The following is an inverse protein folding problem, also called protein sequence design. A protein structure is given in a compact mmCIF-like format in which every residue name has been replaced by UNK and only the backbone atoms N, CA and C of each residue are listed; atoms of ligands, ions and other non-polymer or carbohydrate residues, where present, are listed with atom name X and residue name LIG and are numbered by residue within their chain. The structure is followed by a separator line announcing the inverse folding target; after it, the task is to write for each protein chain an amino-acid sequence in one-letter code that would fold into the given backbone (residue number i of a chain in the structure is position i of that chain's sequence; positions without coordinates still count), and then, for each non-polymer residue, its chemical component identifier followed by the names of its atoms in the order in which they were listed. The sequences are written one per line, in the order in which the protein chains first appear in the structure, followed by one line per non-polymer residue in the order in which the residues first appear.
data_IF_511776120360
#
_entry.id   IF_511776120360
#
_cell.length_a   1.000
_cell.length_b   1.000
_cell.length_c   1.000
_cell.angle_alpha   90.00
_cell.angle_beta   90.00
_cell.angle_gamma   90.00
#
_symmetry.space_group_name_H-M   'P 1'
#
loop_
_entity.id
_entity.type
_entity.pdbx_description
1 polymer ?
#
# COMPACT_ATOMS: atom_id res chain seq x y z
N UNK A 1 -36.98 44.49 -51.50
CA UNK A 1 -37.07 43.16 -50.86
C UNK A 1 -35.52 42.75 -51.40
N UNK A 2 -34.32 42.56 -50.57
CA UNK A 2 -33.02 42.29 -50.74
C UNK A 2 -32.95 40.67 -49.49
N UNK A 3 -32.79 39.56 -49.88
CA UNK A 3 -32.38 38.37 -49.10
C UNK A 3 -31.29 38.67 -48.19
N UNK A 4 -31.24 38.50 -46.53
CA UNK A 4 -30.32 38.62 -45.93
C UNK A 4 -29.57 37.04 -46.03
N UNK A 5 -28.65 36.86 -46.63
CA UNK A 5 -27.61 35.72 -47.00
C UNK A 5 -27.05 35.50 -45.02
N UNK A 6 -27.64 34.90 -44.47
CA UNK A 6 -27.08 34.37 -42.62
C UNK A 6 -25.89 33.18 -42.60
N UNK A 7 -24.20 33.74 -42.67
CA UNK A 7 -23.33 32.80 -42.00
C UNK A 7 -23.48 32.38 -40.79
N UNK A 8 -23.16 30.79 -41.41
CA UNK A 8 -23.33 30.05 -40.36
C UNK A 8 -21.68 29.69 -39.97
N UNK A 9 -21.60 30.30 -38.79
CA UNK A 9 -20.00 29.72 -38.33
C UNK A 9 -20.38 28.81 -37.55
N UNK A 10 -19.57 28.02 -38.21
CA UNK A 10 -19.25 26.00 -37.30
C UNK A 10 -18.01 25.82 -36.58
N UNK A 11 -18.68 26.39 -35.22
CA UNK A 11 -16.96 26.61 -33.99
C UNK A 11 -16.56 24.53 -34.07
N UNK A 12 -15.64 24.24 -34.57
CA UNK A 12 -14.98 22.86 -34.58
C UNK A 12 -14.31 23.32 -33.07
N UNK A 13 -15.11 22.72 -32.12
CA UNK A 13 -14.04 22.15 -30.81
C UNK A 13 -13.61 21.00 -31.32
N UNK A 14 -12.18 21.05 -31.16
CA UNK A 14 -10.75 20.30 -31.15
C UNK A 14 -10.79 20.03 -29.52
N UNK A 15 -11.50 18.46 -29.48
CA UNK A 15 -11.26 17.66 -28.11
C UNK A 15 -9.38 17.35 -28.15
N UNK A 16 -8.90 18.10 -27.77
CA UNK A 16 -7.70 17.67 -27.29
C UNK A 16 -7.54 16.14 -26.27
N UNK A 17 -7.51 15.14 -27.27
CA UNK A 17 -7.25 13.67 -26.46
C UNK A 17 -5.80 13.84 -25.65
N UNK A 18 -5.93 14.03 -24.63
CA UNK A 18 -4.73 13.96 -23.70
C UNK A 18 -4.28 12.50 -23.62
N UNK A 19 -3.31 12.44 -24.38
CA UNK A 19 -2.81 10.49 -24.10
C UNK A 19 -1.61 10.96 -23.46
N UNK A 20 -1.93 9.97 -22.32
CA UNK A 20 -1.26 10.35 -21.44
C UNK A 20 0.29 9.02 -22.24
N UNK A 21 1.02 10.14 -21.43
CA UNK A 21 2.93 10.42 -21.86
C UNK A 21 2.96 8.25 -21.42
N UNK A 22 4.15 7.82 -22.22
CA UNK A 22 4.09 6.20 -22.24
C UNK A 22 4.76 6.02 -20.54
N UNK A 23 4.62 5.20 -19.84
CA UNK A 23 4.72 5.04 -18.24
C UNK A 23 6.58 5.18 -18.12
N UNK A 24 7.31 4.86 -18.94
CA UNK A 24 9.02 5.44 -18.85
C UNK A 24 8.77 6.70 -19.11
N UNK A 25 8.43 6.87 -19.86
CA UNK A 25 8.98 9.32 -20.16
C UNK A 25 7.77 9.39 -18.83
N UNK A 26 6.83 8.79 -18.03
CA UNK A 26 6.66 9.74 -16.59
C UNK A 26 7.38 9.60 -15.44
N UNK A 27 8.09 8.33 -15.48
CA UNK A 27 9.11 7.39 -14.53
C UNK A 27 10.45 8.66 -14.91
N UNK A 28 10.63 9.76 -15.74
CA UNK A 28 11.43 10.50 -16.08
C UNK A 28 11.08 11.80 -15.49
N UNK A 29 9.92 11.65 -15.12
CA UNK A 29 9.17 13.14 -14.68
C UNK A 29 8.84 12.95 -13.53
N UNK A 30 9.19 12.14 -12.40
CA UNK A 30 8.99 11.64 -11.48
C UNK A 30 9.79 13.42 -10.17
N UNK A 31 9.06 13.80 -9.50
CA UNK A 31 9.83 15.07 -8.73
C UNK A 31 9.96 15.21 -7.40
N UNK A 32 9.21 14.24 -6.81
CA UNK A 32 8.84 13.73 -5.45
C UNK A 32 7.62 12.83 -5.52
N UNK A 33 7.25 12.06 -4.01
CA UNK A 33 6.74 11.10 -3.46
C UNK A 33 5.25 11.72 -3.13
N UNK A 34 4.31 10.71 -2.92
CA UNK A 34 3.20 10.46 -2.26
C UNK A 34 3.28 9.69 -1.36
N UNK A 35 2.61 9.69 0.06
CA UNK A 35 2.42 9.04 1.27
C UNK A 35 1.18 9.08 1.57
N UNK A 36 0.64 7.81 1.62
CA UNK A 36 -0.62 7.45 2.36
C UNK A 36 -0.37 6.65 3.50
N UNK A 37 -0.99 7.17 4.96
CA UNK A 37 -1.14 6.77 5.76
C UNK A 37 -2.49 7.17 6.65
N UNK A 38 -2.20 6.34 8.16
CA UNK A 38 -3.22 6.20 8.92
C UNK A 38 -2.49 6.78 9.92
N UNK A 39 -3.36 7.02 11.30
CA UNK A 39 -2.66 7.49 12.35
C UNK A 39 -2.63 6.66 13.62
N UNK A 40 -2.99 5.21 13.47
CA UNK A 40 -3.62 4.48 14.74
C UNK A 40 -4.95 4.69 15.62
N UNK A 41 -5.39 3.77 16.29
CA UNK A 41 -6.15 2.99 16.70
C UNK A 41 -6.51 4.42 18.42
N UNK A 42 -5.29 4.75 18.82
CA UNK A 42 -5.33 5.55 19.91
C UNK A 42 -6.07 6.76 19.90
N UNK A 43 -6.86 7.21 18.06
CA UNK A 43 -7.63 8.06 18.34
C UNK A 43 -8.92 7.96 17.67
N UNK A 44 -9.65 8.84 18.04
CA UNK A 44 -11.22 8.79 17.15
C UNK A 44 -11.13 8.53 15.64
N UNK A 45 -10.22 9.90 15.27
CA UNK A 45 -10.06 9.51 13.66
C UNK A 45 -9.20 9.34 13.13
N UNK A 46 -8.19 8.42 13.69
CA UNK A 46 -6.97 7.74 13.62
C UNK A 46 -6.98 6.97 12.48
N UNK A 47 -8.37 5.78 12.43
CA UNK A 47 -8.99 4.98 11.47
C UNK A 47 -9.46 5.38 10.36
N UNK A 48 -8.57 6.56 9.52
CA UNK A 48 -8.92 7.40 8.47
C UNK A 48 -7.78 7.69 7.38
N UNK A 49 -7.48 7.91 6.78
CA UNK A 49 -6.33 7.92 5.54
C UNK A 49 -5.69 9.59 5.36
N UNK A 50 -4.81 10.13 5.63
CA UNK A 50 -4.37 11.38 5.78
C UNK A 50 -3.02 11.32 4.60
N UNK A 51 -2.40 12.26 4.09
CA UNK A 51 -1.17 12.11 3.04
C UNK A 51 -0.51 13.04 3.14
N UNK A 52 0.78 12.73 2.71
CA UNK A 52 1.93 13.69 3.03
C UNK A 52 2.57 13.63 1.25
N UNK A 53 3.24 15.03 1.10
CA UNK A 53 4.30 14.95 -0.17
C UNK A 53 5.29 14.96 0.11
N UNK A 54 6.32 14.09 -0.13
CA UNK A 54 8.11 14.84 -0.26
C UNK A 54 8.54 15.99 -0.49
N UNK A 55 9.08 16.72 0.05
CA UNK A 55 10.06 18.21 -0.33
C UNK A 55 10.91 17.96 -1.15
N UNK A 56 10.27 17.81 -2.68
CA UNK A 56 11.11 17.51 -4.14
C UNK A 56 11.53 16.33 -3.63
N UNK A 57 12.25 15.38 -4.50
CA UNK A 57 12.90 13.90 -4.31
C UNK A 57 13.11 14.01 -3.49
N UNK A 58 13.46 14.71 -2.38
CA UNK A 58 13.81 14.24 -0.84
C UNK A 58 12.86 13.13 -0.02
N UNK A 59 12.97 11.75 0.03
CA UNK A 59 12.39 10.76 0.54
C UNK A 59 12.25 11.14 2.18
N UNK A 60 13.32 11.94 2.76
CA UNK A 60 13.15 11.59 4.36
C UNK A 60 12.83 13.25 4.67
N UNK A 61 12.51 13.95 3.97
CA UNK A 61 11.06 15.13 4.17
C UNK A 61 9.85 15.09 3.74
N UNK A 62 9.06 15.59 4.42
CA UNK A 62 7.59 15.45 4.30
C UNK A 62 6.87 16.98 4.90
N UNK A 63 5.66 17.31 3.81
CA UNK A 63 5.36 18.00 4.36
C UNK A 63 3.19 17.34 3.91
N UNK A 64 3.04 17.54 5.46
CA UNK A 64 1.54 17.20 5.49
C UNK A 64 0.49 17.76 4.54
N UNK A 65 -0.50 17.02 4.00
CA UNK A 65 -1.77 17.86 2.82
C UNK A 65 -2.63 17.83 3.81
N UNK A 66 -3.22 18.95 3.61
CA UNK A 66 -4.81 19.56 4.16
C UNK A 66 -4.37 19.79 5.63
N UNK A 67 -3.38 20.40 5.59
CA UNK A 67 -2.91 20.78 7.28
C UNK A 67 -2.47 19.18 8.14
N UNK A 68 -2.24 18.54 7.73
CA UNK A 68 -2.43 17.19 8.41
C UNK A 68 -3.57 16.71 9.15
N UNK A 69 -4.52 17.06 8.57
CA UNK A 69 -6.20 16.97 8.83
C UNK A 69 -6.49 15.16 7.90
N UNK A 70 -6.65 14.16 8.40
CA UNK A 70 -7.11 13.19 7.53
C UNK A 70 -8.13 13.83 6.14
N UNK A 71 -8.01 13.11 5.24
CA UNK A 71 -8.36 13.47 4.03
C UNK A 71 -9.40 12.27 3.06
N UNK A 72 -9.50 11.04 3.66
CA UNK A 72 -10.33 10.07 3.14
C UNK A 72 -10.78 9.31 4.87
N UNK A 73 -11.78 9.18 4.56
CA UNK A 73 -12.70 8.62 5.74
C UNK A 73 -14.28 7.81 5.06
N UNK A 74 -14.39 6.82 6.01
CA UNK A 74 -15.34 5.40 5.45
C UNK A 74 -16.41 5.82 6.30
N UNK A 75 -17.57 5.71 5.22
CA UNK A 75 -18.99 6.06 6.16
C UNK A 75 -19.63 4.62 5.54
N UNK A 76 -18.81 2.95 5.07
CA UNK A 76 -19.17 2.45 4.75
C UNK A 76 -18.24 0.71 5.68
N UNK A 77 -19.20 -0.26 5.61
CA UNK A 77 -18.41 -1.42 6.49
C UNK A 77 -18.37 -0.89 8.22
N UNK A 78 -16.68 -1.18 8.41
CA UNK A 78 -17.11 -0.83 9.67
C UNK A 78 -16.72 0.52 10.43
N UNK A 79 -16.35 1.40 9.11
CA UNK A 79 -15.91 2.92 8.99
C UNK A 79 -15.09 3.12 9.84
N UNK A 80 -13.87 2.23 9.74
CA UNK A 80 -12.14 2.37 10.11
C UNK A 80 -11.80 2.21 8.86
N UNK A 81 -10.48 2.77 8.67
CA UNK A 81 -9.76 2.58 7.95
C UNK A 81 -8.64 2.30 7.84
N UNK A 82 -7.48 1.60 7.79
CA UNK A 82 -6.38 1.32 8.13
C UNK A 82 -5.28 1.07 6.92
N UNK A 83 -3.92 0.89 6.99
CA UNK A 83 -3.05 0.23 6.23
C UNK A 83 -2.97 0.51 4.86
N UNK A 84 -3.55 1.83 4.09
CA UNK A 84 -3.39 2.24 2.61
C UNK A 84 -2.23 2.22 2.08
N UNK A 85 -2.69 1.19 0.74
CA UNK A 85 -2.04 0.91 -0.30
C UNK A 85 -2.75 1.75 -1.86
N UNK A 86 -1.68 2.43 -1.98
CA UNK A 86 -2.35 2.56 -3.48
C UNK A 86 -1.00 2.90 -4.36
N UNK A 87 -1.31 2.95 -5.58
CA UNK A 87 -1.50 1.96 -7.07
C UNK A 87 -1.52 2.74 -7.81
N UNK A 88 -1.08 3.28 -8.41
CA UNK A 88 -1.64 4.20 -9.96
C UNK A 88 -1.66 3.08 -10.96
N UNK A 89 -2.22 3.34 -12.57
CA UNK A 89 -2.66 2.19 -13.14
C UNK A 89 -1.60 2.23 -14.26
N UNK A 90 -1.19 0.88 -14.73
CA UNK A 90 -0.32 0.48 -15.42
C UNK A 90 -0.28 1.49 -16.81
N UNK A 91 -1.29 1.84 -17.04
CA UNK A 91 -1.45 2.92 -18.37
C UNK A 91 -1.68 4.35 -17.88
N UNK A 92 -1.42 4.20 -16.29
CA UNK A 92 -1.29 5.80 -16.17
C UNK A 92 -2.49 6.73 -16.20
N UNK A 93 -3.86 5.89 -16.23
CA UNK A 93 -5.38 6.83 -16.51
C UNK A 93 -5.69 7.28 -15.15
N UNK A 94 -5.24 6.33 -13.79
CA UNK A 94 -5.88 6.96 -12.26
C UNK A 94 -5.00 6.06 -11.23
N UNK A 95 -6.04 6.37 -10.77
CA UNK A 95 -4.79 5.88 -8.71
C UNK A 95 -5.97 4.69 -8.44
N UNK A 96 -5.89 3.79 -7.92
CA UNK A 96 -6.92 3.05 -6.90
C UNK A 96 -6.15 3.57 -5.31
N UNK A 97 -6.92 3.21 -4.55
CA UNK A 97 -6.55 3.47 -2.81
C UNK A 97 -7.28 2.34 -2.06
N UNK A 98 -6.56 1.36 -1.95
CA UNK A 98 -6.58 0.39 -0.72
C UNK A 98 -6.34 0.18 0.35
N UNK A 99 -7.92 -0.03 1.16
CA UNK A 99 -7.29 0.31 2.44
C UNK A 99 -8.15 -1.05 3.17
N UNK A 100 -7.61 -1.55 4.47
CA UNK A 100 -8.16 -2.26 5.60
C UNK A 100 -10.00 -1.97 5.86
N UNK A 101 -10.48 -2.53 6.20
CA UNK A 101 -11.79 -2.20 6.68
C UNK A 101 -12.05 -2.58 8.07
N UNK A 102 -11.19 -1.59 9.03
CA UNK A 102 -11.07 -2.09 10.05
C UNK A 102 -11.42 -1.01 11.10
N UNK A 103 -12.53 -0.90 12.60
CA UNK A 103 -12.70 -0.11 13.34
C UNK A 103 -11.90 -0.64 14.89
N UNK A 104 -11.10 -0.35 15.24
CA UNK A 104 -10.77 -0.62 16.54
C UNK A 104 -10.56 0.67 17.64
N UNK A 105 -10.76 1.49 17.22
CA UNK A 105 -11.19 2.92 17.93
C UNK A 105 -12.58 2.62 18.77
N UNK A 106 -12.72 2.38 20.05
CA UNK A 106 -13.38 2.00 20.98
C UNK A 106 -13.74 0.83 21.30
N UNK A 107 -13.64 -0.16 20.57
CA UNK A 107 -13.92 -1.65 20.79
C UNK A 107 -12.89 -2.04 21.32
N UNK A 108 -11.61 -2.39 21.34
CA UNK A 108 -10.33 -2.96 21.52
C UNK A 108 -10.16 -4.33 21.50
N UNK A 109 -10.64 -5.11 20.68
CA UNK A 109 -11.47 -6.42 20.62
C UNK A 109 -10.40 -6.85 19.50
N UNK A 110 -9.56 -7.06 19.54
CA UNK A 110 -9.14 -7.66 18.59
C UNK A 110 -9.03 -9.67 18.25
N UNK A 111 -9.38 -10.20 19.22
CA UNK A 111 -9.90 -11.57 18.67
C UNK A 111 -11.33 -11.40 18.03
N UNK A 112 -12.21 -11.03 18.14
CA UNK A 112 -13.40 -10.80 17.24
C UNK A 112 -12.79 -10.22 15.62
N UNK A 113 -11.87 -9.31 16.09
CA UNK A 113 -10.88 -8.70 14.55
C UNK A 113 -10.51 -9.08 13.72
N UNK A 114 -10.00 -10.46 14.33
CA UNK A 114 -9.12 -11.32 13.75
C UNK A 114 -9.65 -12.64 13.07
N UNK A 115 -11.26 -13.11 13.96
CA UNK A 115 -11.72 -14.41 13.64
C UNK A 115 -12.74 -14.31 12.59
N UNK A 116 -13.62 -12.90 13.56
CA UNK A 116 -14.83 -12.72 12.66
C UNK A 116 -14.90 -11.02 12.35
N UNK A 117 -13.83 -10.88 11.76
CA UNK A 117 -13.49 -9.20 11.32
C UNK A 117 -14.18 -9.09 9.86
N UNK A 118 -14.39 -8.02 9.10
CA UNK A 118 -14.18 -7.56 7.97
C UNK A 118 -13.92 -8.50 6.83
N UNK A 119 -14.26 -9.44 5.94
CA UNK A 119 -13.49 -9.87 4.61
C UNK A 119 -13.33 -9.04 3.70
N UNK A 120 -13.59 -7.98 3.73
CA UNK A 120 -13.59 -6.65 2.55
C UNK A 120 -12.41 -5.87 2.61
N UNK A 121 -11.94 -5.10 1.64
CA UNK A 121 -11.44 -3.79 1.64
C UNK A 121 -11.86 -2.73 0.82
N UNK A 122 -11.55 -1.98 1.05
CA UNK A 122 -12.00 -0.47 0.92
C UNK A 122 -10.87 0.37 -0.09
N UNK A 123 -12.14 0.34 -1.40
CA UNK A 123 -11.57 0.58 -2.37
C UNK A 123 -11.91 2.45 -2.82
N UNK A 124 -10.88 2.92 -3.25
CA UNK A 124 -11.32 4.31 -3.74
C UNK A 124 -10.26 4.77 -5.27
N UNK A 125 -10.85 5.64 -6.25
CA UNK A 125 -10.29 5.62 -7.15
C UNK A 125 -10.18 7.22 -7.48
N UNK A 126 -8.96 7.39 -7.96
CA UNK A 126 -8.99 9.06 -8.25
C UNK A 126 -8.09 9.23 -9.59
N UNK A 127 -8.38 10.46 -10.56
CA UNK A 127 -7.42 10.29 -11.68
C UNK A 127 -6.80 11.79 -11.39
N UNK A 128 -6.28 12.22 -10.48
CA UNK A 128 -5.70 13.30 -10.18
C UNK A 128 -4.87 13.58 -8.54
N UNK A 129 -5.38 12.61 -7.82
CA UNK A 129 -4.81 11.93 -6.58
C UNK A 129 -5.97 13.41 -5.52
N UNK A 130 -6.23 14.35 -6.18
CA UNK A 130 -7.10 15.00 -5.41
C UNK A 130 -8.84 14.92 -5.09
N UNK A 131 -9.09 14.65 -6.61
CA UNK A 131 -10.41 14.08 -6.09
C UNK A 131 -10.68 12.67 -6.31
N UNK A 132 -11.55 12.46 -5.13
CA UNK A 132 -11.36 10.92 -4.96
C UNK A 132 -13.15 10.51 -5.38
N UNK A 133 -13.43 9.61 -5.67
CA UNK A 133 -14.87 8.76 -5.67
C UNK A 133 -15.28 8.28 -5.01
N UNK A 134 -16.70 7.84 -4.65
CA UNK A 134 -17.55 7.01 -3.37
C UNK A 134 -16.19 5.87 -3.09
N UNK A 135 -16.34 5.82 -2.09
CA UNK A 135 -15.30 4.75 -1.38
C UNK A 135 -16.57 3.54 -1.62
N UNK A 136 -16.06 2.15 -2.14
CA UNK A 136 -16.57 0.55 -2.55
C UNK A 136 -16.15 -0.06 -1.12
N UNK A 137 -16.88 -0.73 -0.79
CA UNK A 137 -16.40 -2.47 0.21
C UNK A 137 -16.56 -3.65 -0.80
N UNK A 138 -15.27 -3.95 -0.71
CA UNK A 138 -15.35 -5.45 -1.94
C UNK A 138 -15.04 -6.81 -1.23
N UNK A 139 -15.56 -7.61 -0.89
CA UNK A 139 -15.61 -9.00 -0.02
C UNK A 139 -14.86 -9.64 -1.22
N UNK A 140 -13.23 -9.81 -0.83
CA UNK A 140 -12.03 -10.58 -1.46
C UNK A 140 -12.14 -11.52 -0.41
N UNK A 141 -12.20 -11.82 0.61
CA UNK A 141 -11.49 -13.25 1.59
C UNK A 141 -12.68 -14.29 1.41
N UNK A 142 -12.43 -15.44 1.28
CA UNK A 142 -13.74 -16.40 1.40
C UNK A 142 -14.26 -16.49 2.36
N UNK A 143 -15.39 -17.71 2.59
CA UNK A 143 -15.93 -17.93 4.07
C UNK A 143 -15.44 -18.00 5.16
N UNK A 144 -14.65 -18.85 4.80
CA UNK A 144 -13.23 -19.60 5.72
C UNK A 144 -12.36 -18.72 6.83
N UNK A 145 -12.42 -17.65 6.07
CA UNK A 145 -11.41 -16.05 6.58
C UNK A 145 -12.16 -15.39 7.51
N UNK A 146 -11.27 -15.16 8.53
CA UNK A 146 -11.23 -14.62 9.56
C UNK A 146 -11.68 -12.83 9.54
N UNK A 147 -10.81 -12.59 8.63
CA UNK A 147 -10.35 -11.14 8.17
C UNK A 147 -9.90 -11.12 6.84
N UNK A 148 -9.68 -9.62 6.74
CA UNK A 148 -8.57 -9.21 5.59
C UNK A 148 -7.98 -7.97 5.78
N UNK A 149 -6.54 -7.82 5.88
CA UNK A 149 -5.72 -6.86 6.76
C UNK A 149 -4.50 -6.33 5.53
N UNK A 150 -4.14 -5.30 5.66
CA UNK A 150 -3.17 -4.73 5.02
C UNK A 150 -3.27 -5.26 3.57
N UNK A 151 -3.92 -4.78 2.84
CA UNK A 151 -3.98 -4.81 1.15
C UNK A 151 -3.32 -3.93 0.60
N UNK A 152 -2.79 -4.97 -0.29
CA UNK A 152 -1.44 -4.29 -1.26
C UNK A 152 -2.00 -4.53 -2.48
N UNK A 153 -1.58 -4.63 -3.91
CA UNK A 153 -1.57 -4.21 -5.07
C UNK A 153 0.23 -4.50 -5.58
N UNK A 154 0.17 -4.87 -6.94
CA UNK A 154 1.09 -4.84 -7.85
C UNK A 154 0.67 -5.18 -9.05
N UNK A 155 1.48 -4.69 -10.15
CA UNK A 155 0.97 -4.75 -11.66
C UNK A 155 1.82 -6.28 -12.11
N UNK A 156 1.37 -7.46 -12.26
CA UNK A 156 2.02 -8.45 -13.06
C UNK A 156 1.81 -8.61 -14.53
N UNK A 157 2.95 -7.89 -15.40
CA UNK A 157 3.01 -7.79 -16.68
C UNK A 157 3.18 -9.51 -17.57
N UNK A 158 2.78 -10.50 -16.81
CA UNK A 158 2.50 -12.28 -17.25
C UNK A 158 1.17 -11.66 -17.70
N UNK A 159 0.74 -11.96 -16.63
CA UNK A 159 -0.65 -12.02 -16.99
C UNK A 159 -1.73 -10.43 -17.37
N UNK A 160 -1.47 -8.93 -17.29
CA UNK A 160 -2.23 -8.25 -17.58
C UNK A 160 -3.01 -7.55 -17.20
N UNK A 161 -2.37 -8.08 -15.25
CA UNK A 161 -3.67 -7.78 -14.48
C UNK A 161 -2.66 -7.22 -13.31
N UNK A 162 -3.77 -7.22 -12.21
CA UNK A 162 -3.25 -6.59 -10.60
C UNK A 162 -2.92 -8.24 -9.45
N UNK A 163 -2.30 -8.54 -9.14
CA UNK A 163 -2.09 -9.19 -7.96
C UNK A 163 -2.61 -8.60 -7.06
N UNK A 164 -3.76 -8.65 -5.96
CA UNK A 164 -3.97 -8.03 -4.80
C UNK A 164 -4.02 -9.04 -4.22
N UNK A 165 -2.95 -8.97 -2.90
CA UNK A 165 -2.40 -9.36 -1.70
C UNK A 165 -2.85 -8.84 -0.04
N UNK A 166 -3.36 -9.98 0.61
CA UNK A 166 -3.34 -9.28 2.11
C UNK A 166 -3.66 -10.68 3.13
N UNK A 167 -3.32 -10.12 4.41
CA UNK A 167 -3.37 -10.71 5.70
C UNK A 167 -5.02 -11.69 5.99
N UNK A 168 -4.85 -12.92 6.10
CA UNK A 168 -6.01 -13.57 6.72
C UNK A 168 -5.74 -14.49 7.54
N UNK A 169 -6.19 -15.02 8.72
CA UNK A 169 -6.45 -16.18 9.53
C UNK A 169 -7.58 -17.28 8.49
N UNK A 170 -7.39 -18.59 8.37
CA UNK A 170 -8.26 -19.53 7.50
C UNK A 170 -8.67 -20.58 8.62
N UNK A 171 -9.94 -20.49 8.85
CA UNK A 171 -10.14 -21.51 9.39
C UNK A 171 -10.68 -22.75 8.13
N UNK A 172 -11.15 -23.76 8.98
CA UNK A 172 -11.58 -25.10 8.47
C UNK A 172 -13.23 -25.02 7.79
N UNK A 173 -13.04 -26.07 6.84
CA UNK A 173 -14.61 -25.37 6.23
C UNK A 173 -15.81 -25.66 7.44
N UNK A 174 -15.40 -26.23 8.35
CA UNK A 174 -16.43 -27.39 9.22
C UNK A 174 -16.57 -26.11 10.29
N UNK A 175 -15.89 -25.79 10.88
CA UNK A 175 -15.36 -24.39 11.77
C UNK A 175 -16.09 -22.78 11.41
N UNK A 176 -17.27 -23.28 11.20
CA UNK A 176 -18.02 -21.48 10.40
C UNK A 176 -17.96 -20.52 11.87
N UNK A 177 -17.85 -21.07 12.80
CA UNK A 177 -17.79 -20.09 14.20
C UNK A 177 -16.27 -19.37 14.23
N UNK A 178 -15.40 -19.90 13.42
CA UNK A 178 -13.90 -19.73 13.60
C UNK A 178 -13.31 -19.43 14.82
N UNK A 179 -13.67 -20.79 15.45
CA UNK A 179 -13.38 -21.14 17.23
C UNK A 179 -12.06 -22.23 17.10
N UNK A 180 -11.80 -22.37 16.32
CA UNK A 180 -10.03 -23.23 16.18
C UNK A 180 -9.05 -22.50 16.09
N UNK A 181 -8.13 -23.06 16.03
CA UNK A 181 -6.32 -22.27 16.03
C UNK A 181 -6.35 -22.33 14.72
N UNK A 182 -5.83 -20.45 14.34
CA UNK A 182 -5.20 -20.54 13.14
C UNK A 182 -4.46 -19.23 13.19
N UNK A 183 -3.81 -18.82 11.91
CA UNK A 183 -2.57 -18.26 11.99
C UNK A 183 -3.04 -17.23 10.76
N UNK A 184 -2.24 -15.79 10.50
CA UNK A 184 -2.50 -15.18 9.12
C UNK A 184 -1.43 -15.61 8.16
N UNK A 185 -1.87 -16.09 6.64
CA UNK A 185 -1.56 -16.43 6.06
C UNK A 185 -1.97 -15.32 4.71
N UNK A 186 -0.58 -14.88 3.77
CA UNK A 186 -1.06 -14.12 3.13
C UNK A 186 -2.07 -14.65 1.92
N UNK A 187 -2.98 -14.22 1.25
CA UNK A 187 -3.57 -14.28 0.38
C UNK A 187 -3.68 -13.77 -0.74
N UNK A 188 -3.65 -14.23 -2.14
CA UNK A 188 -4.10 -13.45 -3.26
C UNK A 188 -5.24 -13.45 -4.11
N UNK A 189 -5.38 -12.69 -5.31
CA UNK A 189 -6.47 -12.86 -6.26
C UNK A 189 -6.10 -11.70 -7.09
N UNK A 190 -6.64 -12.01 -8.35
CA UNK A 190 -6.23 -10.82 -9.87
C UNK A 190 -7.16 -10.34 -9.45
N UNK A 191 -7.19 -9.05 -10.46
CA UNK A 191 -8.45 -7.80 -11.05
C UNK A 191 -7.39 -7.20 -11.94
N UNK A 192 -8.71 -6.45 -12.63
CA UNK A 192 -7.90 -5.81 -14.11
C UNK A 192 -8.45 -4.28 -13.56
N UNK A 193 -9.98 -4.30 -12.65
CA UNK A 193 -10.69 -2.45 -12.22
C UNK A 193 -10.39 -2.81 -10.97
N UNK A 194 -10.21 -3.64 -9.94
CA UNK A 194 -10.67 -3.18 -8.62
C UNK A 194 -12.24 -3.34 -8.34
N UNK A 195 -12.96 -4.01 -8.94
CA UNK A 195 -14.56 -4.23 -9.01
C UNK A 195 -14.29 -5.44 -9.00
N UNK A 196 -14.34 -6.26 -10.07
CA UNK A 196 -13.90 -8.01 -9.91
C UNK A 196 -12.71 -8.68 -9.78
N UNK A 197 -12.74 -9.84 -8.92
CA UNK A 197 -11.84 -10.33 -8.64
C UNK A 197 -11.70 -11.79 -9.03
N UNK A 198 -10.45 -12.31 -9.35
CA UNK A 198 -10.43 -13.80 -8.95
C UNK A 198 -10.63 -14.58 -7.92
N UNK A 199 -11.45 -16.06 -7.96
CA UNK A 199 -11.07 -16.43 -6.46
C UNK A 199 -9.77 -15.94 -5.54
N UNK A 200 -9.38 -16.04 -4.22
CA UNK A 200 -8.24 -16.00 -3.64
C UNK A 200 -7.73 -17.57 -3.58
N UNK A 201 -6.32 -17.23 -3.08
CA UNK A 201 -5.28 -18.27 -2.74
C UNK A 201 -4.10 -17.96 -1.80
N UNK A 202 -4.24 -19.33 -1.20
CA UNK A 202 -2.92 -18.70 -0.01
C UNK A 202 -1.35 -18.63 -1.49
N UNK A 203 -1.23 -17.54 -1.27
CA UNK A 203 0.23 -17.25 -1.43
C UNK A 203 1.48 -17.46 -0.51
N UNK A 204 0.94 -16.88 0.50
CA UNK A 204 2.43 -17.09 1.77
C UNK A 204 2.02 -18.01 3.04
N UNK A 205 2.67 -19.46 3.06
CA UNK A 205 2.68 -20.04 4.22
C UNK A 205 3.88 -19.96 4.36
N UNK A 206 4.29 -20.22 5.77
CA UNK A 206 5.20 -20.13 6.21
C UNK A 206 5.38 -21.27 7.08
N UNK A 207 4.25 -21.88 7.78
CA UNK A 207 3.71 -22.55 8.80
C UNK A 207 3.70 -21.87 10.25
N UNK A 208 3.59 -20.29 10.25
CA UNK A 208 3.51 -19.24 11.05
C UNK A 208 3.14 -17.71 10.62
N UNK A 209 2.32 -17.44 11.56
CA UNK A 209 1.69 -16.19 11.09
C UNK A 209 2.97 -14.96 10.17
N UNK A 210 2.17 -14.78 9.15
CA UNK A 210 2.70 -13.32 8.55
C UNK A 210 1.78 -12.55 8.18
N UNK A 211 2.54 -11.40 7.84
CA UNK A 211 1.45 -10.48 7.91
C UNK A 211 2.37 -8.87 7.17
N UNK A 212 1.53 -8.16 6.61
CA UNK A 212 2.27 -6.89 6.09
C UNK A 212 2.92 -6.70 5.13
N UNK A 213 3.04 -7.99 3.95
CA UNK A 213 3.63 -8.04 2.64
C UNK A 213 3.64 -7.06 1.89
N UNK A 214 4.58 -6.20 1.64
CA UNK A 214 4.82 -5.60 -0.28
C UNK A 214 6.02 -5.75 -0.73
N UNK A 215 5.94 -5.55 -1.57
CA UNK A 215 6.69 -5.99 -3.17
C UNK A 215 7.79 -4.20 -3.80
N UNK A 216 9.00 -4.72 -4.01
CA UNK A 216 9.63 -3.94 -4.93
C UNK A 216 10.05 -4.26 -6.03
N UNK A 217 10.42 -3.65 -7.12
CA UNK A 217 10.93 -4.59 -8.09
C UNK A 217 12.04 -3.76 -8.89
N UNK A 218 12.72 -4.37 -9.06
CA UNK A 218 14.62 -4.05 -9.52
C UNK A 218 14.01 -4.46 -11.03
N UNK A 219 14.07 -3.30 -12.25
CA UNK A 219 13.99 -3.43 -13.54
C UNK A 219 15.60 -3.93 -13.89
N UNK A 220 16.37 -2.99 -13.42
CA UNK A 220 17.61 -3.62 -13.62
C UNK A 220 18.26 -4.85 -13.41
N UNK A 221 17.55 -5.62 -12.76
CA UNK A 221 18.49 -7.01 -12.45
C UNK A 221 16.67 -7.52 -13.00
N UNK A 222 15.77 -7.51 -13.02
CA UNK A 222 14.32 -8.09 -13.49
C UNK A 222 14.12 -9.32 -11.90
N UNK A 223 14.26 -8.46 -10.67
CA UNK A 223 14.16 -8.81 -9.41
C UNK A 223 13.15 -8.56 -8.89
N UNK A 224 12.55 -9.20 -8.04
CA UNK A 224 10.92 -9.03 -7.21
C UNK A 224 11.52 -9.08 -6.07
N UNK A 225 11.52 -8.16 -5.20
CA UNK A 225 11.70 -8.31 -3.66
C UNK A 225 10.72 -8.13 -2.95
N UNK A 226 10.48 -8.98 -1.56
CA UNK A 226 9.47 -8.95 -0.70
C UNK A 226 9.64 -8.80 0.39
N UNK A 227 8.66 -8.02 1.12
CA UNK A 227 9.05 -7.83 2.65
C UNK A 227 7.74 -8.42 3.51
N UNK A 228 7.77 -9.22 4.43
CA UNK A 228 6.85 -9.26 5.55
C UNK A 228 7.20 -9.18 6.64
N UNK A 229 6.37 -8.95 7.24
CA UNK A 229 6.04 -9.15 9.10
C UNK A 229 6.29 -10.76 9.31
N UNK A 230 7.34 -11.09 10.43
CA UNK A 230 7.34 -12.22 11.08
C UNK A 230 6.07 -12.17 12.16
N UNK A 231 5.28 -12.64 12.07
CA UNK A 231 4.35 -12.60 13.53
C UNK A 231 4.74 -13.40 14.72
N UNK A 232 6.14 -14.33 14.51
CA UNK A 232 5.87 -15.01 15.58
C UNK A 232 6.90 -14.10 17.20
N UNK A 233 6.36 -15.01 18.40
CA UNK A 233 6.96 -14.25 19.42
C UNK A 233 9.21 -14.30 18.92
N UNK A 234 9.27 -12.76 19.11
CA UNK A 234 10.70 -12.66 19.68
C UNK A 234 10.97 -13.64 21.10
N UNK A 235 12.04 -14.69 20.33
CA UNK A 235 12.16 -15.80 21.53
C UNK A 235 13.55 -16.34 21.11
N UNK A 236 14.28 -17.50 22.02
CA UNK A 236 14.90 -18.41 21.51
C UNK A 236 14.99 -19.01 19.88
N UNK A 237 14.20 -19.60 19.83
CA UNK A 237 13.43 -20.16 18.46
C UNK A 237 13.34 -19.71 17.21
N UNK A 238 12.73 -17.92 17.69
CA UNK A 238 12.47 -17.42 16.67
C UNK A 238 12.86 -15.73 16.83
N UNK A 239 14.54 -15.82 17.15
CA UNK A 239 15.00 -14.48 17.58
C UNK A 239 14.92 -13.35 16.20
N UNK A 240 14.12 -13.16 15.41
CA UNK A 240 13.68 -12.46 14.47
C UNK A 240 12.31 -12.34 14.62
N UNK A 241 11.21 -12.81 15.29
CA UNK A 241 10.24 -12.81 15.16
C UNK A 241 9.55 -11.26 16.01
N UNK A 242 8.74 -10.84 15.39
CA UNK A 242 7.96 -9.21 15.31
C UNK A 242 8.88 -8.37 14.26
N UNK A 243 10.04 -8.97 13.49
CA UNK A 243 10.57 -7.78 12.72
C UNK A 243 10.52 -8.14 11.03
N UNK A 244 10.90 -7.23 10.16
CA UNK A 244 10.01 -7.54 8.64
C UNK A 244 11.46 -8.96 8.57
N UNK A 245 10.82 -9.45 7.60
CA UNK A 245 12.08 -10.30 6.38
C UNK A 245 11.95 -10.20 5.13
N UNK A 246 12.78 -10.37 4.52
CA UNK A 246 13.09 -9.81 3.07
C UNK A 246 13.55 -11.24 2.26
N UNK A 247 12.79 -11.18 1.08
CA UNK A 247 12.97 -12.50 -0.04
C UNK A 247 12.76 -11.67 -1.37
N UNK A 248 13.31 -12.54 -2.39
CA UNK A 248 13.58 -12.13 -3.73
C UNK A 248 13.05 -13.35 -4.52
N UNK A 249 12.46 -12.80 -5.83
CA UNK A 249 12.03 -13.98 -6.76
C UNK A 249 12.19 -13.14 -8.27
N UNK A 250 11.86 -14.40 -8.93
CA UNK A 250 12.47 -14.18 -10.60
C UNK A 250 10.90 -13.37 -11.27
N UNK A 251 9.71 -13.83 -10.58
CA UNK A 251 8.14 -13.60 -10.85
C UNK A 251 7.43 -13.70 -9.56
N UNK A 252 5.79 -12.71 -9.94
CA UNK A 252 5.31 -12.97 -8.84
C UNK A 252 4.48 -14.35 -8.08
N UNK A 253 4.50 -15.39 -9.63
CA UNK A 253 4.13 -16.67 -8.91
C UNK A 253 4.88 -17.81 -8.91
N UNK A 254 5.96 -17.06 -9.08
CA UNK A 254 7.52 -17.92 -8.81
C UNK A 254 7.78 -18.02 -7.48
N UNK A 255 8.88 -19.00 -7.10
CA UNK A 255 9.17 -19.51 -5.19
C UNK A 255 9.95 -17.92 -5.61
N UNK A 256 10.22 -17.83 -4.04
CA UNK A 256 10.88 -16.37 -3.39
C UNK A 256 12.40 -17.55 -2.51
N UNK A 257 13.22 -17.04 -2.33
CA UNK A 257 13.97 -17.17 -1.62
C UNK A 257 14.96 -16.36 -0.85
N UNK A 258 14.94 -16.21 0.88
CA UNK A 258 15.06 -15.58 1.85
C UNK A 258 16.35 -14.68 1.77
N UNK A 259 16.24 -13.53 1.49
CA UNK A 259 17.64 -12.91 1.71
C UNK A 259 18.36 -12.37 3.06
N UNK A 260 17.07 -12.00 3.85
CA UNK A 260 17.36 -11.22 5.26
C UNK A 260 16.39 -11.40 6.33
N UNK A 261 16.05 -12.01 7.36
CA UNK A 261 15.65 -11.67 8.37
C UNK A 261 15.94 -10.67 9.79
N UNK A 262 15.08 -10.48 10.46
CA UNK A 262 15.48 -8.87 11.48
C UNK A 262 15.82 -7.81 10.61
N UNK A 263 15.42 -7.39 9.85
CA UNK A 263 15.37 -5.79 8.73
C UNK A 263 14.91 -5.10 9.96
N UNK A 264 16.22 -3.59 10.30
CA UNK A 264 15.77 -3.27 11.36
C UNK A 264 16.03 -3.72 12.97
N UNK A 265 16.51 -4.73 12.84
CA UNK A 265 16.44 -5.10 14.04
C UNK A 265 18.59 -4.76 15.07
N UNK A 266 17.96 -4.19 16.42
CA UNK A 266 19.27 -3.42 16.95
C UNK A 266 18.98 -1.49 16.54
N UNK A 267 17.80 -1.64 15.65
CA UNK A 267 17.37 0.23 15.28
C UNK A 267 16.25 0.54 15.77
N UNK A 268 15.14 -0.49 16.08
CA UNK A 268 13.75 -0.71 16.16
C UNK A 268 13.74 -1.87 17.06
N UNK A 269 12.50 -1.61 17.71
CA UNK A 269 12.15 -2.38 19.16
C UNK A 269 11.36 -4.04 18.43
N UNK A 270 10.58 -3.42 17.54
CA UNK A 270 10.05 -4.25 16.74
C UNK A 270 9.97 -3.78 15.24
N UNK A 271 8.72 -4.30 14.31
CA UNK A 271 8.66 -3.44 12.65
C UNK A 271 7.48 -4.67 12.13
N UNK A 272 6.70 -3.75 11.68
CA UNK A 272 5.74 -3.95 10.59
C UNK A 272 5.28 -2.84 9.74
N UNK A 273 4.56 -3.13 8.57
CA UNK A 273 4.08 -2.35 7.66
C UNK A 273 5.44 -1.98 6.96
N UNK A 274 5.90 -3.11 6.59
CA UNK A 274 7.27 -2.50 5.38
C UNK A 274 6.72 -1.69 4.36
N UNK A 275 7.11 -0.67 3.73
CA UNK A 275 6.73 0.05 2.87
C UNK A 275 8.25 0.09 1.74
N UNK A 276 8.14 -0.50 0.77
CA UNK A 276 9.53 0.01 -0.01
C UNK A 276 9.26 0.77 -1.35
N UNK A 277 10.25 1.57 -1.58
CA UNK A 277 10.20 2.51 -2.85
C UNK A 277 11.57 2.78 -3.21
N UNK A 278 11.87 3.12 -4.49
CA UNK A 278 13.16 3.48 -5.07
C UNK A 278 13.39 4.78 -5.44
N UNK A 279 14.42 4.82 -5.25
CA UNK A 279 14.81 6.36 -5.04
C UNK A 279 14.50 6.95 -6.72
N UNK A 280 14.12 8.51 -7.00
CA UNK A 280 13.89 9.09 -8.23
C UNK A 280 15.13 9.50 -8.51
N UNK A 281 15.99 9.96 -8.06
CA UNK A 281 17.05 10.53 -8.13
C UNK A 281 18.50 9.98 -8.67
N UNK A 282 18.36 8.27 -7.46
CA UNK A 282 19.58 7.29 -7.55
C UNK A 282 19.45 6.17 -8.06
N UNK A 283 19.97 5.51 -9.01
CA UNK A 283 18.98 4.42 -9.71
C UNK A 283 19.54 3.24 -9.12
N UNK A 284 20.08 2.75 -7.82
CA UNK A 284 20.63 1.87 -7.17
C UNK A 284 20.12 1.92 -5.37
N UNK A 285 19.08 3.55 -5.39
CA UNK A 285 19.24 3.87 -3.92
C UNK A 285 17.54 3.18 -3.91
N UNK A 286 17.58 2.72 -2.87
CA UNK A 286 16.22 2.65 -2.15
C UNK A 286 15.78 2.64 -0.29
N UNK A 287 14.51 2.95 -0.48
CA UNK A 287 14.33 3.50 0.59
C UNK A 287 13.36 2.59 1.31
N UNK A 288 13.07 2.37 2.74
CA UNK A 288 12.30 1.17 3.34
C UNK A 288 11.67 1.69 4.19
N UNK A 289 11.01 2.16 4.84
CA UNK A 289 9.85 2.53 6.20
C UNK A 289 9.44 1.32 6.28
N UNK A 290 10.01 1.31 8.08
CA UNK A 290 9.27 0.47 9.34
C UNK A 290 8.33 0.69 10.25
N UNK A 291 7.39 0.59 10.05
CA UNK A 291 6.32 0.78 11.51
C UNK A 291 6.73 0.06 12.64
N UNK A 292 7.75 0.85 13.76
CA UNK A 292 7.87 0.33 15.02
C UNK A 292 6.45 0.77 15.32
N UNK A 293 5.66 -0.42 15.78
CA UNK A 293 4.13 -0.97 16.40
C UNK A 293 4.93 -0.60 17.85
N UNK A 294 3.66 0.17 18.08
CA UNK A 294 3.87 0.28 20.44
C UNK A 294 4.86 1.48 20.55
N UNK A 295 5.83 1.82 19.04
CA UNK A 295 6.93 2.66 19.52
C UNK A 295 6.54 3.78 18.65
N UNK A 296 7.40 4.51 17.45
CA UNK A 296 8.07 5.58 17.46
C UNK A 296 6.62 5.79 16.06
N UNK A 297 6.23 4.95 15.71
CA UNK A 297 5.71 5.11 14.26
C UNK A 297 6.79 4.63 13.19
N UNK A 298 6.68 4.94 11.49
CA UNK A 298 7.60 4.75 11.00
C UNK A 298 9.28 5.51 11.45
N UNK A 299 9.90 4.48 10.85
CA UNK A 299 11.31 4.75 11.08
C UNK A 299 12.29 4.38 9.40
N UNK A 300 12.60 5.34 9.05
CA UNK A 300 13.35 5.03 7.67
C UNK A 300 14.36 4.76 7.53
N UNK A 301 15.07 3.94 7.32
CA UNK A 301 15.94 2.55 5.96
C UNK A 301 16.15 3.05 4.74
N UNK A 302 17.67 3.21 4.53
CA UNK A 302 17.70 3.05 3.33
C UNK A 302 19.16 2.06 3.05
N UNK A 303 19.23 1.65 1.88
CA UNK A 303 20.15 0.91 1.05
C UNK A 303 20.55 1.36 -0.86
N UNK A 304 21.89 1.22 -0.88
CA UNK A 304 22.03 1.20 -2.65
C UNK A 304 22.36 -0.45 -3.00
N UNK A 305 22.12 -1.26 -2.06
CA UNK A 305 22.07 -2.58 -3.07
C UNK A 305 20.89 -3.57 -2.23
N UNK A 306 19.71 -3.25 -2.64
CA UNK A 306 18.78 -4.21 -2.21
C UNK A 306 18.82 -5.57 -2.19
N UNK A 307 19.78 -6.42 -3.34
CA UNK A 307 19.82 -7.71 -3.43
C UNK A 307 20.88 -8.31 -2.07
N UNK A 308 21.67 -7.41 -1.08
CA UNK A 308 22.56 -7.92 0.10
C UNK A 308 21.31 -7.82 1.39
N UNK A 309 19.94 -7.42 1.49
CA UNK A 309 19.28 -7.07 2.58
C UNK A 309 19.55 -6.56 3.57
N UNK A 310 21.08 -5.42 3.37
CA UNK A 310 21.54 -4.84 4.18
C UNK A 310 20.86 -3.02 4.18
N UNK A 311 20.01 -2.92 5.38
CA UNK A 311 19.30 -1.74 5.38
C UNK A 311 19.84 -0.88 6.48
N UNK A 312 20.37 0.33 6.15
CA UNK A 312 21.22 1.48 6.74
C UNK A 312 20.11 2.35 7.89
N UNK A 313 19.58 2.93 8.83
CA UNK A 313 18.92 3.79 9.25
C UNK A 313 19.45 4.68 8.68
N UNK A 314 17.91 5.29 8.32
CA UNK A 314 18.57 6.70 7.72
C UNK A 314 18.47 7.86 9.02
N UNK A 315 18.95 8.94 8.89
CA UNK A 315 19.04 9.83 9.67
C UNK A 315 18.52 11.75 9.30
N UNK A 316 18.55 12.28 10.17
CA UNK A 316 17.80 13.68 9.73
C UNK A 316 16.33 13.67 9.04
N UNK A 317 15.49 12.83 9.04
CA UNK A 317 14.49 12.52 8.37
C UNK A 317 13.49 13.21 9.26
N UNK A 318 12.50 14.06 8.60
CA UNK A 318 11.25 14.33 8.86
C UNK A 318 9.89 13.48 8.45
N UNK A 319 9.61 12.69 8.91
CA UNK A 319 7.85 12.28 8.83
C UNK A 319 6.79 13.20 9.23
N UNK A 320 5.57 13.10 8.96
CA UNK A 320 4.48 13.33 9.20
C UNK A 320 3.98 13.17 10.83
N UNK A 321 3.72 13.97 11.57
CA UNK A 321 3.31 13.77 13.19
C UNK A 321 3.34 12.29 13.77
N UNK A 322 2.73 11.44 13.23
CA UNK A 322 2.32 9.84 13.27
C UNK A 322 1.80 8.98 12.11
N UNK A 323 2.44 8.96 11.46
CA UNK A 323 1.90 7.87 10.48
C UNK A 323 2.40 6.58 10.94
N UNK A 324 1.22 5.49 10.99
CA UNK A 324 1.71 4.11 10.97
C UNK A 324 1.39 3.70 9.63
N UNK A 325 1.42 2.62 9.40
CA UNK A 325 1.40 1.61 7.98
C UNK A 325 0.45 2.13 6.92
N UNK A 326 0.91 2.52 5.90
CA UNK A 326 0.76 2.68 5.08
C UNK A 326 1.74 2.60 3.69
N UNK A 327 1.34 3.38 2.68
CA UNK A 327 2.63 3.24 1.13
C UNK A 327 2.74 4.55 0.57
N UNK A 328 4.04 4.42 -0.32
CA UNK A 328 4.85 5.39 -0.56
C UNK A 328 4.66 5.67 -2.49
N UNK A 329 4.47 6.58 -3.28
CA UNK A 329 4.18 6.26 -4.78
C UNK A 329 5.09 7.28 -5.14
N UNK A 330 5.85 7.51 -6.42
CA UNK A 330 6.56 8.42 -6.98
C UNK A 330 5.76 9.20 -7.81
N UNK A 331 5.72 10.44 -7.10
CA UNK A 331 4.60 11.44 -8.06
C UNK A 331 5.10 12.05 -8.95
N UNK A 332 4.99 12.82 -9.97
CA UNK A 332 5.31 13.83 -10.86
C UNK A 332 4.96 15.51 -10.06
N UNK A 333 5.67 16.38 -10.66
CA UNK A 333 5.32 17.68 -9.94
C UNK A 333 3.75 18.41 -9.92
N UNK A 334 3.25 18.19 -11.38
CA UNK A 334 1.65 18.86 -10.75
C UNK A 334 0.97 17.78 -9.98
N UNK A 335 1.30 16.50 -10.30
CA UNK A 335 0.57 15.48 -8.78
C UNK A 335 1.07 16.24 -7.53
N UNK A 336 1.79 16.69 -7.92
CA UNK A 336 2.45 17.46 -5.69
C UNK A 336 1.54 18.44 -5.85
N UNK A 337 1.39 19.41 -6.88
CA UNK A 337 0.84 20.88 -7.08
C UNK A 337 -0.65 20.62 -6.24
N UNK A 338 -1.05 19.18 -7.67
CA UNK A 338 -2.79 18.93 -6.95
C UNK A 338 -2.81 18.89 -5.32
N UNK A 339 -2.30 17.99 -5.06
CA UNK A 339 -2.10 17.71 -3.57
C UNK A 339 -2.00 18.76 -2.60
N UNK A 340 -0.44 19.56 -2.89
CA UNK A 340 -0.45 20.91 -1.77
C UNK A 340 -1.69 21.64 -1.93
N UNK A 341 -2.47 21.98 -2.98
CA UNK A 341 -3.49 22.81 -3.39
C UNK A 341 -4.78 22.66 -2.68
N UNK A 342 -4.81 21.49 -1.53
CA UNK A 342 -5.82 20.68 -0.78
C UNK A 342 -6.09 22.03 0.99
#
# INVERSE_FOLDING_TARGET
MRPLASLLSVAVAIAACVTAAPVQERQNAYSAYMFAYFTGEGYSNGETISFAVSNGNNALSWTEVNGGNPYLTSSIGTKGVRDPSIIRAHDGSKFWLLATDLKMYGSGDWNAAVRTGSRSIVIWESTDLKNWGTPRLVQVSPATAGNTWAPEAIWDPSQNKYMVFWASSLYATNDTAHTGSSYHRILRATTTDFKTFSAPEVYIDKGWAVIDTTFAYDSSTSTYYRFSKDERANSSSAPNGKFVFQEKGTSLSGSFSLIKEGVGKGSISRGEGPTVFKSNTESNKWYMFIDEFGGRGYVPFETTNIASGAWTLSTGYSLPSRPRHGSVIPITEAERQNLLSL
#
